data_IF_280594424386
#
_entry.id   IF_280594424386
#
_cell.length_a   1.000
_cell.length_b   1.000
_cell.length_c   1.000
_cell.angle_alpha   90.00
_cell.angle_beta   90.00
_cell.angle_gamma   90.00
#
_symmetry.space_group_name_H-M   'P 1'
#
loop_
_entity.id
_entity.type
_entity.pdbx_description
1 polymer ?
#
# COMPACT_ATOMS: atom_id res chain seq x y z
N UNK A 1 -14.27 54.80 0.81
CA UNK A 1 -14.93 53.16 0.84
C UNK A 1 -14.24 52.66 0.03
N UNK A 2 -13.52 51.90 0.29
CA UNK A 2 -12.54 50.88 -0.44
C UNK A 2 -13.21 49.10 -0.92
N UNK A 3 -14.24 49.22 -1.68
CA UNK A 3 -14.53 47.60 -2.33
C UNK A 3 -12.94 46.68 -1.69
N UNK A 4 -13.23 45.96 -1.25
CA UNK A 4 -12.30 44.66 -1.04
C UNK A 4 -13.20 43.47 -2.03
N UNK A 5 -12.20 43.80 -3.15
CA UNK A 5 -12.47 42.87 -4.34
C UNK A 5 -12.08 41.64 -3.58
N UNK A 6 -13.28 40.25 -3.40
CA UNK A 6 -13.38 39.28 -3.22
C UNK A 6 -12.64 38.36 -4.11
N UNK A 7 -11.65 38.60 -4.17
CA UNK A 7 -10.63 37.77 -4.96
C UNK A 7 -10.99 36.17 -5.41
N UNK A 8 -11.27 35.93 -6.66
CA UNK A 8 -11.64 34.59 -6.80
C UNK A 8 -11.29 33.55 -5.60
N UNK A 9 -12.29 32.59 -5.22
CA UNK A 9 -11.68 31.07 -4.91
C UNK A 9 -12.19 30.59 -5.85
N UNK A 10 -10.87 30.72 -6.16
CA UNK A 10 -10.43 29.37 -7.47
C UNK A 10 -10.80 27.95 -7.37
N UNK A 11 -11.65 27.35 -8.64
CA UNK A 11 -12.02 26.42 -8.14
C UNK A 11 -10.88 25.28 -8.60
N UNK A 12 -10.75 24.14 -7.07
CA UNK A 12 -10.06 23.35 -7.24
C UNK A 12 -10.07 22.33 -7.92
N UNK A 13 -9.83 22.51 -9.13
CA UNK A 13 -10.49 21.29 -10.03
C UNK A 13 -9.95 20.03 -9.69
N UNK A 14 -10.23 19.03 -10.35
CA UNK A 14 -9.82 17.62 -10.23
C UNK A 14 -8.29 17.38 -10.20
N UNK A 15 -8.04 17.86 -11.27
CA UNK A 15 -6.48 17.94 -11.68
C UNK A 15 -5.56 18.87 -10.68
N UNK A 16 -5.69 19.63 -9.43
CA UNK A 16 -4.80 20.00 -8.34
C UNK A 16 -4.95 18.70 -7.30
N UNK A 17 -6.18 18.35 -7.21
CA UNK A 17 -6.24 17.27 -6.25
C UNK A 17 -5.29 15.40 -6.74
N UNK A 18 -5.34 15.48 -7.94
CA UNK A 18 -4.64 14.30 -8.73
C UNK A 18 -2.84 14.94 -8.86
N UNK A 19 -2.51 16.31 -9.08
CA UNK A 19 -1.27 16.89 -8.88
C UNK A 19 -0.69 16.21 -7.45
N UNK A 20 -1.59 17.21 -6.26
CA UNK A 20 -1.07 16.85 -4.81
C UNK A 20 -0.77 15.42 -4.48
N UNK A 21 -2.20 14.51 -4.97
CA UNK A 21 -1.79 13.20 -4.48
C UNK A 21 -0.54 12.49 -5.05
N UNK A 22 -0.16 12.92 -6.62
CA UNK A 22 1.41 12.31 -7.31
C UNK A 22 2.36 12.78 -6.61
N UNK A 23 2.56 14.32 -6.29
CA UNK A 23 3.88 14.86 -6.35
C UNK A 23 4.31 15.26 -4.76
N UNK A 24 2.94 15.74 -4.35
CA UNK A 24 2.91 16.33 -2.91
C UNK A 24 2.70 14.95 -1.27
N UNK A 25 2.34 14.08 -2.05
CA UNK A 25 2.06 12.86 -1.07
C UNK A 25 3.41 12.40 -0.62
N UNK A 26 3.79 12.30 0.45
CA UNK A 26 4.81 11.89 1.09
C UNK A 26 5.17 10.22 1.39
N UNK A 27 3.93 9.28 1.43
CA UNK A 27 3.84 8.37 1.19
C UNK A 27 3.79 7.72 0.00
N UNK A 28 4.23 8.65 -1.30
CA UNK A 28 4.50 8.20 -2.48
C UNK A 28 6.37 8.38 -3.15
N UNK A 29 6.83 7.29 -2.29
CA UNK A 29 8.51 7.29 -1.70
C UNK A 29 8.83 5.97 -2.51
N UNK A 30 9.95 5.49 -2.99
CA UNK A 30 10.37 4.58 -3.67
C UNK A 30 10.74 3.45 -2.39
N UNK A 31 11.02 4.00 -1.31
CA UNK A 31 11.31 3.22 -0.55
C UNK A 31 10.11 2.53 0.16
N UNK A 32 8.95 3.20 0.54
CA UNK A 32 8.14 2.20 0.82
C UNK A 32 7.80 1.04 -0.36
N UNK A 33 7.82 1.38 -1.59
CA UNK A 33 7.42 0.11 -2.58
C UNK A 33 8.79 -0.65 -2.94
N UNK A 34 9.81 -0.23 -3.06
CA UNK A 34 11.13 -0.87 -3.41
C UNK A 34 11.49 -1.69 -2.53
N UNK A 35 11.31 -1.73 -1.65
CA UNK A 35 12.83 -2.02 0.05
C UNK A 35 11.57 -2.90 1.06
N UNK A 36 11.95 -3.55 1.41
CA UNK A 36 12.21 -4.60 2.24
C UNK A 36 12.94 -4.52 3.88
N UNK A 37 12.28 -4.84 5.05
CA UNK A 37 12.89 -5.08 6.39
C UNK A 37 13.62 -6.24 6.72
N UNK A 38 13.27 -6.94 6.11
CA UNK A 38 14.00 -8.58 5.86
C UNK A 38 14.93 -8.95 4.90
N UNK A 39 14.12 -8.29 3.46
CA UNK A 39 14.82 -9.23 2.25
C UNK A 39 15.95 -7.89 1.87
N UNK A 40 17.33 -8.47 1.11
CA UNK A 40 18.26 -7.45 0.42
C UNK A 40 17.39 -7.09 -1.11
N UNK A 41 17.54 -6.12 -1.55
CA UNK A 41 17.17 -5.82 -2.46
C UNK A 41 17.02 -6.51 -3.95
N UNK A 42 18.46 -7.07 -4.26
CA UNK A 42 18.69 -7.54 -5.18
C UNK A 42 17.45 -9.08 -5.21
N UNK A 43 17.40 -9.78 -4.24
CA UNK A 43 16.46 -10.79 -3.66
C UNK A 43 15.23 -10.64 -3.84
N UNK A 44 14.82 -9.09 -3.23
CA UNK A 44 13.57 -8.95 -3.54
C UNK A 44 12.86 -8.66 -4.83
N UNK A 45 13.73 -8.77 -5.49
CA UNK A 45 13.63 -8.02 -7.46
C UNK A 45 13.56 -9.62 -7.54
N UNK A 46 14.36 -10.20 -7.62
CA UNK A 46 14.17 -11.46 -7.74
C UNK A 46 13.02 -12.57 -7.78
N UNK A 47 12.78 -12.43 -6.69
CA UNK A 47 11.43 -13.02 -6.09
C UNK A 47 9.86 -12.19 -6.77
N UNK A 48 10.10 -11.12 -6.21
CA UNK A 48 8.73 -10.46 -6.99
C UNK A 48 8.70 -10.46 -8.73
N UNK A 49 9.67 -10.56 -9.69
CA UNK A 49 9.70 -11.02 -10.95
C UNK A 49 9.22 -12.14 -11.75
N UNK A 50 9.99 -13.33 -10.01
CA UNK A 50 9.48 -14.83 -10.30
C UNK A 50 8.08 -14.89 -10.13
N UNK A 51 7.93 -14.48 -8.94
CA UNK A 51 5.96 -14.58 -8.45
C UNK A 51 5.42 -13.70 -10.00
N UNK A 52 5.55 -13.07 -10.68
CA UNK A 52 5.32 -11.90 -11.53
C UNK A 52 4.69 -13.24 -12.82
N UNK A 53 6.14 -13.93 -13.19
CA UNK A 53 6.08 -14.40 -14.04
C UNK A 53 5.32 -15.82 -13.89
N UNK A 54 5.15 -16.11 -12.61
CA UNK A 54 4.42 -17.28 -12.41
C UNK A 54 3.16 -16.89 -11.77
N UNK A 55 2.47 -15.76 -11.89
CA UNK A 55 1.09 -15.69 -11.91
C UNK A 55 0.83 -15.41 -13.11
N UNK A 56 1.66 -14.71 -13.99
CA UNK A 56 1.49 -14.75 -15.91
C UNK A 56 0.99 -15.90 -15.96
N UNK A 57 1.66 -16.80 -16.06
CA UNK A 57 1.64 -18.53 -16.69
C UNK A 57 -0.23 -18.86 -16.09
N UNK A 58 -0.35 -18.81 -14.55
CA UNK A 58 -1.44 -19.51 -14.18
C UNK A 58 -2.26 -18.56 -15.11
N UNK A 59 -2.37 -17.39 -14.73
CA UNK A 59 -3.41 -16.38 -15.64
C UNK A 59 -4.02 -17.13 -16.90
N UNK A 60 -2.61 -17.43 -17.90
CA UNK A 60 -3.10 -17.63 -19.08
C UNK A 60 -3.18 -19.16 -19.31
N UNK A 61 -2.76 -19.99 -18.63
CA UNK A 61 -3.15 -21.39 -18.66
C UNK A 61 -4.64 -21.37 -17.98
N UNK A 62 -5.08 -20.55 -17.20
CA UNK A 62 -6.75 -20.42 -16.53
C UNK A 62 -7.35 -20.03 -18.07
N UNK A 63 -7.02 -18.83 -18.22
CA UNK A 63 -8.17 -18.81 -19.38
C UNK A 63 -7.77 -20.06 -20.78
N UNK A 64 -6.95 -20.33 -20.70
CA UNK A 64 -6.64 -21.43 -21.81
C UNK A 64 -7.52 -22.24 -22.00
N UNK A 65 -7.80 -22.93 -20.67
CA UNK A 65 -8.48 -24.15 -19.69
C UNK A 65 -9.95 -23.69 -20.58
N UNK A 66 -10.35 -22.33 -19.81
CA UNK A 66 -11.57 -21.95 -20.06
C UNK A 66 -11.83 -21.92 -21.66
N UNK A 67 -11.24 -21.10 -22.27
CA UNK A 67 -11.58 -21.25 -23.95
C UNK A 67 -11.66 -22.86 -24.37
N UNK A 68 -10.55 -23.60 -24.06
CA UNK A 68 -10.90 -24.77 -24.54
C UNK A 68 -12.23 -25.60 -24.44
N UNK A 69 -12.93 -25.50 -23.26
CA UNK A 69 -14.07 -25.84 -22.53
C UNK A 69 -15.48 -25.00 -22.57
N UNK A 70 -15.36 -23.86 -24.08
CA UNK A 70 -16.16 -23.10 -24.31
C UNK A 70 -16.94 -22.45 -23.40
N UNK A 71 -15.80 -22.02 -22.16
CA UNK A 71 -16.30 -20.98 -21.52
C UNK A 71 -15.54 -19.83 -21.25
N UNK A 72 -14.73 -19.25 -22.58
CA UNK A 72 -13.37 -18.19 -22.49
C UNK A 72 -14.54 -16.89 -21.97
N UNK A 73 -15.56 -17.00 -22.64
CA UNK A 73 -16.73 -15.47 -22.54
C UNK A 73 -16.84 -15.03 -21.32
N UNK A 74 -16.72 -15.61 -20.13
CA UNK A 74 -17.26 -15.26 -18.74
C UNK A 74 -16.28 -15.69 -17.96
N UNK A 75 -14.85 -15.25 -18.83
CA UNK A 75 -13.39 -16.03 -17.50
C UNK A 75 -13.18 -14.34 -16.73
N UNK A 76 -13.57 -13.44 -17.13
CA UNK A 76 -13.51 -12.21 -16.53
C UNK A 76 -14.73 -11.74 -15.50
N UNK A 77 -15.40 -12.45 -15.76
CA UNK A 77 -16.57 -12.15 -14.57
C UNK A 77 -16.14 -12.86 -13.21
N UNK A 78 -15.50 -14.01 -12.97
CA UNK A 78 -15.26 -14.33 -11.85
C UNK A 78 -13.98 -13.62 -11.06
N UNK A 79 -14.59 -13.35 -9.98
CA UNK A 79 -14.25 -12.10 -8.90
C UNK A 79 -12.76 -12.86 -8.52
N UNK A 80 -12.38 -14.35 -8.72
CA UNK A 80 -10.78 -14.74 -8.47
C UNK A 80 -10.46 -14.30 -9.53
N UNK A 81 -10.61 -14.16 -10.97
CA UNK A 81 -9.79 -13.96 -11.84
C UNK A 81 -9.38 -12.43 -11.78
N UNK A 82 -10.47 -11.98 -11.44
CA UNK A 82 -9.98 -10.17 -11.44
C UNK A 82 -8.98 -10.15 -10.41
N UNK A 83 -9.27 -10.61 -9.26
CA UNK A 83 -8.23 -10.37 -8.25
C UNK A 83 -7.04 -11.42 -8.51
N UNK A 84 -6.77 -12.08 -9.10
CA UNK A 84 -5.40 -12.59 -9.51
C UNK A 84 -4.63 -12.24 -10.85
N UNK A 85 -5.64 -11.56 -11.03
CA UNK A 85 -5.08 -10.13 -12.66
C UNK A 85 -4.51 -9.23 -11.82
N UNK A 86 -5.07 -8.59 -10.71
CA UNK A 86 -4.46 -7.33 -9.81
C UNK A 86 -3.04 -7.61 -8.92
N UNK A 87 -3.61 -9.37 -8.88
CA UNK A 87 -2.14 -9.51 -7.87
C UNK A 87 -1.65 -9.75 -8.97
N UNK A 88 -1.29 -9.73 -10.15
CA UNK A 88 -0.22 -9.83 -11.38
C UNK A 88 0.06 -8.83 -12.07
N UNK A 89 -0.88 -8.41 -11.86
CA UNK A 89 -0.32 -6.44 -12.15
C UNK A 89 0.14 -6.32 -11.10
N UNK A 90 0.30 -6.25 -9.77
CA UNK A 90 0.76 -5.78 -8.77
C UNK A 90 2.15 -6.53 -8.62
N UNK A 91 2.35 -7.35 -9.04
CA UNK A 91 3.66 -8.04 -8.82
C UNK A 91 4.83 -7.46 -9.99
N UNK A 92 3.78 -7.62 -10.82
CA UNK A 92 4.44 -6.38 -12.32
C UNK A 92 5.05 -5.20 -12.11
N UNK A 93 4.30 -4.17 -11.08
CA UNK A 93 4.27 -2.90 -10.54
C UNK A 93 5.73 -2.86 -9.66
N UNK A 94 5.52 -3.82 -8.85
CA UNK A 94 6.20 -3.76 -7.65
C UNK A 94 8.31 -4.35 -8.14
N UNK A 95 8.00 -5.41 -9.00
CA UNK A 95 9.21 -5.39 -9.94
C UNK A 95 9.86 -4.37 -10.53
N UNK A 96 9.03 -3.55 -11.34
CA UNK A 96 9.72 -2.59 -12.09
C UNK A 96 9.73 -1.32 -11.27
N UNK A 97 9.14 -1.31 -10.48
CA UNK A 97 9.57 -0.21 -9.58
C UNK A 97 10.95 -0.35 -8.48
N UNK A 98 11.35 -1.27 -7.95
CA UNK A 98 11.86 -2.52 -7.60
C UNK A 98 13.38 -2.49 -8.35
N UNK A 99 13.64 -2.67 -9.40
CA UNK A 99 14.23 -2.91 -10.62
C UNK A 99 15.18 -1.15 -11.06
N UNK A 100 13.92 0.07 -10.86
CA UNK A 100 14.00 1.02 -10.85
C UNK A 100 15.27 1.78 -10.15
N UNK A 101 14.61 1.28 -8.50
CA UNK A 101 15.01 1.87 -7.65
C UNK A 101 16.62 1.40 -7.72
N UNK A 102 16.43 0.14 -7.45
CA UNK A 102 18.48 -0.27 -7.99
C UNK A 102 19.01 0.36 -8.67
N UNK A 103 18.30 0.47 -9.86
CA UNK A 103 19.00 1.04 -11.18
C UNK A 103 19.91 2.24 -10.76
N UNK A 104 18.84 3.36 -10.16
CA UNK A 104 19.09 4.53 -9.12
C UNK A 104 20.14 4.65 -8.36
N UNK A 105 20.12 3.48 -7.46
CA UNK A 105 20.98 3.37 -6.40
C UNK A 105 22.42 3.29 -6.87
N UNK A 106 22.81 2.44 -8.17
CA UNK A 106 24.14 2.24 -8.80
C UNK A 106 24.31 3.34 -9.90
N UNK A 107 23.69 3.87 -9.85
CA UNK A 107 24.24 4.70 -10.70
C UNK A 107 24.56 5.93 -9.78
N UNK A 108 24.30 6.24 -8.56
CA UNK A 108 24.82 7.36 -7.68
C UNK A 108 25.99 6.61 -6.82
N UNK A 109 26.25 5.20 -6.71
CA UNK A 109 27.43 4.49 -6.21
C UNK A 109 28.32 4.96 -7.03
N UNK A 110 28.25 4.37 -8.68
CA UNK A 110 29.22 4.63 -8.97
C UNK A 110 29.96 6.46 -9.35
N UNK A 111 28.67 7.75 -9.56
CA UNK A 111 29.50 8.73 -9.24
C UNK A 111 30.01 9.01 -7.81
N UNK A 112 29.48 8.11 -7.03
CA UNK A 112 29.93 8.58 -5.46
C UNK A 112 31.68 7.82 -5.42
N UNK A 113 31.73 6.47 -5.74
CA UNK A 113 33.34 6.24 -6.33
C UNK A 113 34.24 6.77 -6.82
N UNK A 114 33.82 7.67 -7.53
CA UNK A 114 34.76 8.66 -8.42
C UNK A 114 35.28 9.51 -7.52
N UNK A 115 34.79 9.72 -6.46
CA UNK A 115 34.30 10.64 -5.25
C UNK A 115 35.21 10.25 -3.97
N UNK A 116 35.97 9.10 -3.88
CA UNK A 116 36.49 8.73 -2.32
C UNK A 116 35.73 8.29 -1.03
N UNK A 117 34.20 7.81 -1.01
CA UNK A 117 33.64 8.04 0.25
C UNK A 117 32.49 6.36 -0.06
N UNK A 118 33.39 5.55 0.50
CA UNK A 118 32.29 3.78 -0.08
C UNK A 118 31.78 3.75 0.99
N UNK A 119 30.49 4.26 1.34
CA UNK A 119 29.16 4.12 2.27
C UNK A 119 28.57 2.86 1.82
N UNK A 120 28.39 1.81 2.66
CA UNK A 120 27.68 0.59 2.20
C UNK A 120 26.17 0.76 2.16
N UNK A 121 25.31 -0.07 1.36
CA UNK A 121 24.48 0.29 0.82
C UNK A 121 22.69 -0.70 1.59
N UNK A 122 22.39 0.13 2.35
CA UNK A 122 21.65 -0.09 3.90
C UNK A 122 20.82 1.12 4.19
N UNK A 123 19.97 1.22 2.96
CA UNK A 123 18.87 2.41 3.21
C UNK A 123 18.67 2.58 5.03
N UNK A 124 18.69 3.77 5.23
CA UNK A 124 18.45 4.15 6.69
C UNK A 124 16.97 3.93 6.96
N UNK A 125 16.83 3.39 8.22
CA UNK A 125 15.25 3.71 8.50
C UNK A 125 14.64 4.63 8.42
N UNK A 126 12.74 4.65 7.36
CA UNK A 126 12.55 5.36 7.15
C UNK A 126 12.12 6.49 8.28
N UNK A 127 12.56 7.78 8.09
CA UNK A 127 11.31 8.44 9.65
C UNK A 127 10.31 7.97 9.16
N UNK A 128 9.66 8.01 10.69
CA UNK A 128 8.19 7.54 11.03
C UNK A 128 7.33 8.78 10.54
N UNK A 129 6.25 8.30 10.10
CA UNK A 129 5.22 9.87 9.51
C UNK A 129 5.00 10.42 11.10
N UNK A 130 4.90 11.50 11.37
CA UNK A 130 4.59 12.18 12.24
C UNK A 130 3.68 11.99 13.62
N UNK A 131 2.08 11.44 12.58
CA UNK A 131 1.71 10.80 13.65
C UNK A 131 1.96 9.29 14.33
N UNK A 132 2.46 8.99 13.99
CA UNK A 132 3.14 7.36 13.84
C UNK A 132 4.49 7.54 14.90
N UNK A 133 5.14 8.90 15.10
CA UNK A 133 5.97 9.31 16.01
C UNK A 133 5.40 9.34 17.26
N UNK A 134 4.41 10.30 17.20
CA UNK A 134 3.56 10.83 18.32
C UNK A 134 2.42 9.64 19.14
N UNK A 135 2.32 8.77 18.66
CA UNK A 135 1.90 7.26 18.88
C UNK A 135 2.92 6.64 19.78
N UNK A 136 4.13 6.53 18.95
CA UNK A 136 5.26 6.40 19.68
C UNK A 136 6.05 7.03 20.80
N UNK A 137 5.27 7.80 21.03
CA UNK A 137 6.46 8.92 22.45
C UNK A 137 5.29 8.87 23.14
N UNK A 138 4.16 8.46 22.77
CA UNK A 138 3.24 8.20 23.72
C UNK A 138 3.27 6.74 24.57
N UNK A 139 3.43 6.17 23.77
CA UNK A 139 3.44 4.51 24.05
C UNK A 139 4.61 4.68 24.63
N UNK A 140 5.73 5.15 24.78
CA UNK A 140 6.60 4.68 24.98
C UNK A 140 7.01 5.00 26.74
N UNK A 141 6.33 6.38 27.31
CA UNK A 141 6.43 6.81 28.40
C UNK A 141 7.41 7.50 28.53
N UNK A 142 8.64 7.68 27.95
CA UNK A 142 9.77 7.95 27.86
C UNK A 142 9.83 9.47 27.33
N UNK A 143 9.40 10.55 27.95
CA UNK A 143 10.14 11.86 27.39
C UNK A 143 11.43 11.89 26.71
N UNK A 144 11.62 11.86 25.40
CA UNK A 144 12.84 11.52 25.11
C UNK A 144 13.12 13.64 24.95
N UNK A 145 14.29 13.47 25.87
CA UNK A 145 14.86 14.91 26.28
C UNK A 145 15.44 14.92 25.16
N UNK A 146 15.42 15.84 24.75
CA UNK A 146 15.92 16.50 23.23
C UNK A 146 17.73 17.03 23.49
N UNK A 147 18.41 16.36 22.26
CA UNK A 147 19.85 16.46 22.20
C UNK A 147 20.59 17.60 23.06
N UNK A 148 19.70 18.67 23.59
CA UNK A 148 20.30 19.99 23.88
C UNK A 148 20.01 19.58 26.07
N UNK A 149 19.71 18.57 26.65
CA UNK A 149 19.21 18.26 27.94
C UNK A 149 20.62 17.61 28.59
N UNK A 150 21.80 17.43 27.92
CA UNK A 150 22.97 17.22 28.20
C UNK A 150 23.80 17.97 28.70
N UNK A 151 23.66 19.64 28.61
CA UNK A 151 24.63 20.53 28.59
C UNK A 151 24.65 21.09 30.11
N UNK A 152 23.62 20.66 30.62
CA UNK A 152 23.46 21.43 32.49
C UNK A 152 23.04 20.94 33.05
N UNK A 153 24.04 19.86 33.76
CA UNK A 153 24.05 19.49 35.14
C UNK A 153 24.97 20.29 36.38
N UNK A 154 24.06 21.28 36.52
CA UNK A 154 24.84 22.20 37.70
C UNK A 154 23.94 23.34 38.21
N UNK A 155 23.53 22.91 39.60
CA UNK A 155 22.90 24.15 40.17
C UNK A 155 21.29 23.95 40.07
N UNK A 156 20.66 23.29 41.84
CA UNK A 156 19.70 23.74 42.57
C UNK A 156 19.41 25.10 42.54
N UNK A 157 18.22 25.00 42.13
CA UNK A 157 16.81 26.31 42.82
C UNK A 157 15.83 25.97 42.41
N UNK A 158 14.61 26.06 43.06
CA UNK A 158 13.29 26.51 42.50
C UNK A 158 12.89 27.17 41.26
N UNK A 159 12.06 26.12 40.87
CA UNK A 159 10.72 27.01 40.58
C UNK A 159 9.76 25.86 39.73
N UNK A 160 8.29 25.87 40.92
CA UNK A 160 7.35 24.79 40.25
C UNK A 160 6.40 25.87 38.88
N UNK A 161 6.97 24.89 37.61
CA UNK A 161 6.58 25.71 36.52
C UNK A 161 5.21 24.40 36.03
N UNK A 162 3.97 25.05 36.05
CA UNK A 162 2.61 24.22 35.49
C UNK A 162 3.41 23.60 33.88
N UNK A 163 3.54 22.63 33.45
CA UNK A 163 4.07 22.14 32.22
C UNK A 163 2.24 22.73 31.06
N UNK A 164 2.39 23.43 30.45
CA UNK A 164 1.62 24.18 29.81
C UNK A 164 2.01 23.14 28.33
N UNK A 165 1.08 22.16 28.53
CA UNK A 165 1.14 21.11 27.02
C UNK A 165 0.37 21.72 25.60
N UNK A 166 -0.05 22.49 25.50
CA UNK A 166 -0.72 23.53 24.27
C UNK A 166 0.52 24.15 23.72
N UNK A 167 1.80 23.66 23.73
CA UNK A 167 3.20 24.61 23.26
C UNK A 167 3.86 22.80 21.92
N UNK A 168 3.44 21.40 22.88
CA UNK A 168 4.45 20.72 21.60
C UNK A 168 3.06 20.25 20.65
N UNK A 169 2.92 21.20 20.02
CA UNK A 169 2.53 20.94 18.47
C UNK A 169 3.95 20.75 17.60
N UNK A 170 4.20 19.55 17.27
CA UNK A 170 5.47 19.13 15.52
C UNK A 170 4.52 20.05 14.76
N UNK A 171 4.58 21.05 15.02
CA UNK A 171 4.88 21.92 13.78
C UNK A 171 5.73 21.97 12.61
N UNK A 172 5.20 21.09 11.65
CA UNK A 172 5.74 21.04 10.27
C UNK A 172 5.54 22.90 10.12
N UNK A 173 6.70 23.84 10.04
CA UNK A 173 6.29 24.85 9.47
C UNK A 173 5.55 24.86 8.33
N UNK A 174 3.94 25.67 9.16
CA UNK A 174 3.09 26.01 8.21
C UNK A 174 3.93 26.73 6.84
N UNK A 175 3.42 26.86 5.70
CA UNK A 175 3.49 27.71 4.91
C UNK A 175 3.80 29.24 5.01
N UNK A 176 2.64 29.77 5.81
CA UNK A 176 3.07 30.92 6.28
C UNK A 176 4.49 31.06 7.42
N UNK A 177 4.58 30.46 8.19
CA UNK A 177 5.80 30.12 9.02
C UNK A 177 6.90 30.20 8.28
N UNK A 178 7.27 29.64 6.81
CA UNK A 178 8.15 29.84 5.78
C UNK A 178 8.70 31.14 5.58
N UNK A 179 7.43 31.74 5.34
CA UNK A 179 7.39 33.33 4.98
C UNK A 179 8.10 34.61 5.96
N UNK A 180 8.67 34.21 7.00
CA UNK A 180 8.92 34.99 7.99
C UNK A 180 10.67 34.93 7.89
N UNK A 181 11.06 33.79 7.30
CA UNK A 181 12.88 34.13 7.58
C UNK A 181 13.26 34.49 6.44
N UNK A 182 13.16 35.89 6.08
CA UNK A 182 13.74 36.86 4.63
C UNK A 182 15.49 36.15 4.26
N UNK A 183 16.04 35.24 4.94
CA UNK A 183 17.29 34.99 4.15
C UNK A 183 17.53 33.74 3.73
N UNK A 184 16.44 33.24 3.74
CA UNK A 184 16.34 31.82 3.26
C UNK A 184 15.28 30.88 2.18
N UNK A 185 14.59 32.31 1.25
CA UNK A 185 13.62 32.66 0.35
C UNK A 185 14.30 31.92 -1.01
N UNK A 186 15.59 32.65 -1.08
CA UNK A 186 16.19 31.99 -2.43
C UNK A 186 17.04 30.86 -2.45
N UNK A 187 17.29 30.11 -0.89
CA UNK A 187 17.75 28.87 -0.49
C UNK A 187 16.78 27.94 -1.28
N UNK A 188 15.55 28.22 -0.33
CA UNK A 188 14.13 27.30 -0.38
C UNK A 188 13.43 27.70 -2.15
N UNK A 189 13.85 28.21 -2.65
CA UNK A 189 13.93 28.41 -4.04
C UNK A 189 14.76 27.60 -4.78
N UNK A 190 15.98 27.86 -4.30
CA UNK A 190 17.11 27.06 -5.05
C UNK A 190 16.90 25.44 -4.85
N UNK A 191 16.60 25.23 -3.78
CA UNK A 191 15.88 23.85 -3.46
C UNK A 191 14.82 22.99 -3.99
N UNK A 192 13.42 24.28 -3.93
CA UNK A 192 12.59 23.64 -5.29
C UNK A 192 12.72 23.77 -6.53
N UNK A 193 13.63 24.31 -7.45
CA UNK A 193 14.54 24.04 -8.24
C UNK A 193 15.38 22.96 -8.60
N UNK A 194 15.88 22.95 -7.61
CA UNK A 194 16.64 21.74 -7.60
C UNK A 194 16.38 20.49 -7.75
N UNK A 195 15.34 20.73 -6.89
CA UNK A 195 14.43 19.35 -6.31
C UNK A 195 14.13 18.57 -8.01
N UNK A 196 14.96 17.47 -8.08
CA UNK A 196 14.58 16.87 -9.30
C UNK A 196 12.77 16.34 -9.82
N UNK A 197 12.55 16.98 -10.52
CA UNK A 197 10.92 17.01 -11.12
C UNK A 197 10.80 15.03 -11.07
N UNK A 198 9.77 14.80 -10.37
CA UNK A 198 9.52 13.47 -10.01
C UNK A 198 9.02 13.52 -11.61
N UNK A 199 9.07 12.41 -12.27
CA UNK A 199 8.80 12.10 -13.30
C UNK A 199 7.04 11.85 -13.41
N UNK A 200 6.16 12.09 -13.67
CA UNK A 200 4.76 12.07 -13.63
C UNK A 200 5.07 10.39 -14.19
N UNK A 201 4.79 9.82 -15.23
CA UNK A 201 4.91 7.70 -15.18
C UNK A 201 5.14 7.13 -13.89
N UNK A 202 6.66 7.89 -13.08
CA UNK A 202 7.11 6.64 -11.78
C UNK A 202 6.20 7.19 -10.66
N UNK A 203 5.60 8.37 -10.66
CA UNK A 203 5.01 8.51 -9.54
C UNK A 203 3.42 7.73 -9.84
N UNK A 204 2.86 7.44 -10.99
CA UNK A 204 1.48 7.03 -11.75
C UNK A 204 1.94 5.14 -10.89
N UNK A 205 3.32 5.42 -11.77
CA UNK A 205 3.42 3.48 -11.16
C UNK A 205 3.79 3.29 -9.59
N UNK A 206 4.09 4.36 -8.96
CA UNK A 206 4.35 3.74 -7.35
C UNK A 206 2.55 3.84 -7.14
N UNK A 207 2.12 4.93 -7.45
CA UNK A 207 0.32 4.98 -7.23
C UNK A 207 -0.54 3.67 -7.36
N UNK A 208 -0.10 3.23 -8.61
CA UNK A 208 -0.98 2.26 -9.23
C UNK A 208 -0.25 0.91 -8.17
N UNK A 209 0.91 0.68 -7.99
CA UNK A 209 1.59 -0.23 -7.12
C UNK A 209 0.60 -0.48 -5.79
N UNK A 210 0.88 1.18 -4.83
CA UNK A 210 0.02 1.14 -3.80
C UNK A 210 -1.57 0.63 -3.63
N UNK A 211 -2.49 1.10 -5.01
CA UNK A 211 -3.69 0.64 -5.27
C UNK A 211 -3.73 -0.95 -5.18
N UNK A 212 -3.08 -1.26 -6.13
CA UNK A 212 -3.04 -2.25 -6.37
C UNK A 212 -2.91 -3.29 -5.40
N UNK A 213 -1.92 -3.07 -4.23
CA UNK A 213 -1.39 -3.74 -3.08
C UNK A 213 -2.91 -3.51 -2.10
N UNK A 214 -3.15 -2.47 -1.58
CA UNK A 214 -4.40 -2.55 -0.50
C UNK A 214 -5.68 -3.52 -1.38
N UNK A 215 -5.64 -3.33 -3.02
CA UNK A 215 -6.49 -4.09 -3.24
C UNK A 215 -6.63 -5.80 -3.58
N UNK A 216 -5.49 -5.83 -3.72
CA UNK A 216 -5.30 -8.01 -3.72
C UNK A 216 -5.00 -8.15 -1.95
N UNK A 217 -4.20 -7.04 -1.18
CA UNK A 217 -4.42 -8.14 0.25
C UNK A 217 -5.76 -8.05 1.06
N UNK A 218 -6.53 -6.98 0.45
CA UNK A 218 -8.01 -7.14 1.19
C UNK A 218 -8.69 -8.20 0.44
N UNK A 219 -8.50 -8.53 -0.30
CA UNK A 219 -9.74 -9.05 -1.39
C UNK A 219 -8.95 -11.08 -1.58
N UNK A 220 -7.96 -10.67 -1.25
CA UNK A 220 -6.89 -12.16 -1.36
C UNK A 220 -7.57 -13.38 -0.09
N UNK A 221 -7.99 -12.82 0.93
CA UNK A 221 -8.36 -13.78 2.40
C UNK A 221 -10.20 -13.96 1.94
N UNK A 222 -10.67 -13.00 0.91
CA UNK A 222 -12.39 -13.14 0.36
C UNK A 222 -11.99 -14.29 -0.57
N UNK A 223 -11.07 -13.92 -1.62
CA UNK A 223 -11.31 -15.79 -2.25
C UNK A 223 -11.28 -16.97 -1.85
N UNK A 224 -9.72 -16.95 -1.04
CA UNK A 224 -9.50 -17.97 -0.31
C UNK A 224 -10.51 -18.52 0.59
N UNK A 225 -11.37 -17.28 1.66
CA UNK A 225 -12.34 -17.98 2.23
C UNK A 225 -13.69 -18.73 1.89
N UNK A 226 -14.47 -17.63 0.88
CA UNK A 226 -15.42 -18.11 -0.44
C UNK A 226 -15.29 -19.31 -1.17
N UNK A 227 -13.94 -19.64 -1.89
CA UNK A 227 -13.31 -21.09 -2.51
C UNK A 227 -13.77 -21.88 -1.60
N UNK A 228 -12.76 -21.94 -0.48
CA UNK A 228 -12.15 -23.51 0.04
C UNK A 228 -14.00 -23.56 1.13
N UNK A 229 -14.83 -22.61 1.74
CA UNK A 229 -15.45 -22.79 2.74
C UNK A 229 -16.81 -23.07 1.75
N UNK A 230 -17.02 -22.37 0.64
CA UNK A 230 -18.12 -22.29 0.12
C UNK A 230 -18.79 -22.78 -1.54
N UNK A 231 -17.53 -23.02 -2.04
CA UNK A 231 -17.38 -23.61 -3.84
C UNK A 231 -17.07 -25.02 -3.80
N UNK A 232 -15.82 -25.05 -3.46
CA UNK A 232 -14.89 -26.11 -3.03
C UNK A 232 -15.82 -27.44 -3.03
N UNK A 233 -16.56 -27.62 -2.19
CA UNK A 233 -17.56 -28.62 -1.78
C UNK A 233 -18.61 -29.13 -2.43
N UNK A 234 -18.87 -28.17 -3.31
CA UNK A 234 -19.74 -28.11 -4.57
C UNK A 234 -18.80 -28.05 -6.19
N UNK A 235 -17.99 -28.61 -6.20
CA UNK A 235 -17.21 -28.34 -7.47
C UNK A 235 -16.26 -29.91 -7.55
N UNK A 236 -16.76 -30.82 -6.84
CA UNK A 236 -16.42 -31.58 -7.38
C UNK A 236 -15.13 -32.29 -6.94
N UNK A 237 -14.37 -31.53 -5.94
CA UNK A 237 -13.11 -31.46 -5.77
C UNK A 237 -11.66 -31.26 -7.14
N UNK A 238 -10.48 -32.13 -6.32
CA UNK A 238 -9.55 -31.48 -7.50
C UNK A 238 -8.65 -32.36 -8.11
N UNK A 239 -9.37 -33.29 -8.49
CA UNK A 239 -9.43 -34.56 -9.23
C UNK A 239 -8.14 -34.20 -10.68
N UNK A 240 -7.47 -35.09 -10.51
CA UNK A 240 -6.43 -35.00 -11.82
C UNK A 240 -5.20 -33.54 -10.81
N UNK A 241 -3.93 -33.54 -11.75
CA UNK A 241 -2.72 -32.52 -11.19
C UNK A 241 -2.93 -31.46 -11.65
N UNK A 242 -3.63 -31.26 -12.86
CA UNK A 242 -4.02 -30.10 -13.21
C UNK A 242 -4.71 -28.97 -12.37
N UNK A 243 -6.35 -30.16 -12.28
CA UNK A 243 -6.76 -29.30 -12.05
C UNK A 243 -6.47 -28.93 -10.29
N UNK A 244 -5.77 -29.79 -9.65
CA UNK A 244 -5.14 -29.43 -8.66
C UNK A 244 -4.59 -28.42 -8.25
N UNK A 245 -3.24 -28.15 -8.93
CA UNK A 245 -2.45 -27.03 -9.53
C UNK A 245 -3.00 -25.44 -10.20
N UNK A 246 -4.37 -25.67 -10.45
CA UNK A 246 -4.98 -24.45 -10.71
C UNK A 246 -5.84 -23.95 -9.80
N UNK A 247 -6.81 -25.26 -9.11
CA UNK A 247 -7.17 -24.94 -7.98
C UNK A 247 -6.58 -24.20 -7.11
N UNK A 248 -5.30 -24.97 -6.41
CA UNK A 248 -4.27 -24.00 -5.40
C UNK A 248 -3.70 -23.02 -5.80
N UNK A 249 -3.41 -23.03 -7.20
CA UNK A 249 -2.79 -21.25 -7.59
C UNK A 249 -3.92 -20.56 -7.60
N UNK A 250 -5.37 -20.57 -8.15
CA UNK A 250 -5.92 -19.39 -8.20
C UNK A 250 -6.31 -18.85 -7.08
N UNK A 251 -6.74 -20.23 -6.34
CA UNK A 251 -7.53 -19.99 -4.51
C UNK A 251 -6.42 -19.92 -3.42
N UNK A 252 -5.39 -20.64 -3.67
CA UNK A 252 -4.45 -20.88 -2.18
C UNK A 252 -3.74 -20.00 -2.61
N UNK A 253 -2.77 -19.55 -3.62
CA UNK A 253 -1.76 -19.15 -3.43
C UNK A 253 -2.00 -17.45 -3.17
N UNK A 254 -3.38 -17.01 -3.30
CA UNK A 254 -3.67 -15.92 -3.35
C UNK A 254 -3.24 -15.07 -2.02
N UNK A 255 -3.66 -16.16 -1.16
CA UNK A 255 -3.56 -15.54 0.54
C UNK A 255 -1.95 -16.27 1.14
N UNK A 256 -1.55 -16.60 0.58
CA UNK A 256 -0.07 -16.97 1.31
C UNK A 256 1.17 -15.86 0.16
N UNK A 257 0.90 -15.75 -0.78
CA UNK A 257 1.18 -14.59 -1.54
C UNK A 257 0.87 -13.18 -0.74
N UNK A 258 -0.09 -12.97 -0.04
CA UNK A 258 -0.67 -11.71 0.61
C UNK A 258 0.03 -11.56 2.00
N UNK A 259 0.01 -13.06 2.55
CA UNK A 259 0.89 -13.13 3.81
C UNK A 259 2.37 -12.79 3.62
N UNK A 260 3.51 -13.13 2.96
CA UNK A 260 4.52 -13.34 1.89
C UNK A 260 4.78 -11.33 2.14
N UNK A 261 3.77 -10.83 0.91
CA UNK A 261 3.83 -9.07 0.99
C UNK A 261 3.68 -8.83 2.41
N UNK A 262 3.04 -8.93 3.34
CA UNK A 262 2.43 -8.11 4.12
C UNK A 262 3.58 -8.54 5.41
N UNK A 263 3.99 -9.30 5.41
CA UNK A 263 4.65 -10.01 6.69
C UNK A 263 6.04 -9.68 6.34
N UNK A 264 6.83 -9.93 4.90
CA UNK A 264 7.98 -10.14 4.77
C UNK A 264 8.45 -9.31 3.74
N UNK A 265 7.46 -8.73 2.62
CA UNK A 265 8.01 -7.54 1.56
C UNK A 265 7.95 -6.46 1.59
N UNK A 266 7.15 -6.49 1.76
CA UNK A 266 6.30 -5.14 1.50
C UNK A 266 6.50 -4.01 2.46
N UNK A 267 6.60 -2.23 2.02
CA UNK A 267 6.91 -1.39 3.72
C UNK A 267 5.81 -0.57 3.01
N UNK A 268 4.71 -0.85 2.15
CA UNK A 268 4.03 0.00 1.71
C UNK A 268 2.88 0.45 2.88
N UNK A 269 2.87 1.60 2.92
CA UNK A 269 2.00 2.35 3.61
C UNK A 269 -0.29 1.55 3.62
N UNK A 270 -0.51 1.90 4.86
CA UNK A 270 -1.77 1.46 4.46
C UNK A 270 -2.61 2.11 5.26
N UNK A 271 -3.67 3.06 4.41
CA UNK A 271 -4.61 4.51 4.67
C UNK A 271 -5.97 3.96 4.62
N UNK A 272 -6.56 4.23 5.66
CA UNK A 272 -7.96 4.56 5.77
C UNK A 272 -8.82 5.65 4.37
N UNK A 273 -8.07 6.67 4.12
CA UNK A 273 -8.74 7.07 3.03
C UNK A 273 -8.94 6.29 1.26
N UNK A 274 -8.46 5.04 1.80
CA UNK A 274 -8.60 4.03 0.53
C UNK A 274 -9.59 3.11 0.27
N UNK A 275 -10.29 3.32 1.93
CA UNK A 275 -10.98 1.87 2.37
C UNK A 275 -12.37 2.52 0.95
N UNK A 276 -13.02 3.46 0.19
CA UNK A 276 -13.36 3.96 -0.51
C UNK A 276 -13.48 3.17 -1.87
N UNK A 277 -11.97 3.61 -2.38
CA UNK A 277 -11.75 2.98 -3.51
C UNK A 277 -11.89 1.50 -3.35
N UNK A 278 -11.23 0.61 -2.24
CA UNK A 278 -11.33 -1.07 -2.67
C UNK A 278 -12.74 -1.07 -2.55
N UNK A 279 -14.28 -0.65 -1.74
CA UNK A 279 -15.57 -0.53 -1.73
C UNK A 279 -16.21 -0.40 -3.01
N UNK A 280 -15.64 1.09 -3.27
CA UNK A 280 -16.19 0.97 -4.71
C UNK A 280 -15.96 0.34 -5.90
N UNK A 281 -14.19 -0.88 -5.78
CA UNK A 281 -14.28 -1.92 -6.61
C UNK A 281 -15.04 -2.81 -6.38
N UNK A 282 -15.60 -3.07 -5.19
CA UNK A 282 -16.46 -4.05 -4.89
C UNK A 282 -17.66 -4.05 -5.56
N UNK A 283 -17.96 -2.84 -5.19
CA UNK A 283 -20.02 -2.06 -5.44
C UNK A 283 -19.42 -2.21 -7.41
N UNK A 284 -18.49 -1.92 -7.88
CA UNK A 284 -18.28 -2.05 -9.67
C UNK A 284 -17.62 -3.83 -9.90
N UNK A 285 -17.60 -4.89 -8.94
CA UNK A 285 -17.86 -6.01 -9.26
C UNK A 285 -18.93 -6.59 -9.30
N UNK A 286 -19.41 -6.11 -8.05
CA UNK A 286 -21.33 -6.58 -8.00
C UNK A 286 -22.36 -5.95 -9.24
N UNK A 287 -22.10 -4.91 -9.52
CA UNK A 287 -22.55 -4.47 -10.71
C UNK A 287 -22.11 -5.11 -12.07
N UNK A 288 -20.97 -6.00 -12.53
CA UNK A 288 -20.70 -6.65 -13.12
C UNK A 288 -21.22 -7.85 -12.99
N UNK A 289 -21.68 -8.56 -12.06
CA UNK A 289 -22.47 -9.77 -12.00
C UNK A 289 -23.60 -9.51 -12.77
N UNK A 290 -24.22 -8.59 -11.86
CA UNK A 290 -25.58 -8.28 -12.44
C UNK A 290 -25.67 -7.50 -14.22
N UNK A 291 -24.47 -7.16 -14.57
CA UNK A 291 -24.26 -7.44 -15.79
C UNK A 291 -24.33 -8.70 -16.91
N UNK A 292 -23.89 -9.62 -16.25
CA UNK A 292 -24.08 -10.82 -16.74
C UNK A 292 -25.21 -11.62 -16.91
N UNK A 293 -25.80 -11.63 -15.54
CA UNK A 293 -27.56 -11.60 -15.61
C UNK A 293 -28.21 -11.37 -16.88
N UNK A 294 -27.91 -10.25 -16.78
CA UNK A 294 -28.84 -8.86 -17.59
C UNK A 294 -28.54 -9.32 -19.00
N UNK A 295 -27.54 -9.38 -19.13
CA UNK A 295 -26.87 -9.47 -20.81
C UNK A 295 -26.96 -11.15 -21.57
N UNK A 296 -26.43 -12.40 -20.67
CA UNK A 296 -25.97 -13.20 -20.67
C UNK A 296 -26.80 -14.63 -20.08
N UNK A 297 -27.91 -14.05 -19.19
CA UNK A 297 -28.78 -15.24 -18.29
C UNK A 297 -27.66 -15.68 -17.32
N UNK A 298 -26.49 -15.42 -16.90
CA UNK A 298 -25.57 -15.83 -16.69
C UNK A 298 -25.46 -15.67 -14.70
N UNK A 299 -25.24 -16.50 -13.99
CA UNK A 299 -25.09 -16.10 -12.42
C UNK A 299 -23.76 -16.60 -12.51
N UNK A 300 -22.75 -15.73 -11.85
CA UNK A 300 -21.45 -16.13 -11.86
C UNK A 300 -20.92 -16.87 -10.68
N UNK A 301 -22.38 -17.07 -9.47
CA UNK A 301 -22.17 -17.65 -8.61
C UNK A 301 -23.78 -18.07 -8.21
N UNK A 302 -23.78 -19.33 -7.95
CA UNK A 302 -25.16 -19.65 -7.49
C UNK A 302 -25.78 -18.93 -6.49
N UNK A 303 -24.88 -18.58 -5.39
CA UNK A 303 -26.10 -17.36 -4.17
C UNK A 303 -26.06 -15.89 -4.77
N UNK A 304 -26.17 -16.03 -5.84
CA UNK A 304 -26.41 -14.56 -6.57
C UNK A 304 -28.02 -14.49 -7.12
N UNK A 305 -28.64 -16.09 -7.12
CA UNK A 305 -29.61 -16.33 -8.27
C UNK A 305 -30.71 -16.40 -6.45
N UNK A 306 -31.75 -15.35 -6.74
CA UNK A 306 -32.81 -15.50 -6.38
C UNK A 306 -33.76 -16.51 -6.21
N UNK A 307 -33.74 -17.64 -6.99
CA UNK A 307 -34.29 -19.00 -6.09
C UNK A 307 -33.67 -19.45 -5.31
N UNK A 308 -32.71 -19.65 -4.66
CA UNK A 308 -32.28 -20.31 -3.42
C UNK A 308 -32.50 -19.50 -2.31
N UNK A 309 -32.31 -18.26 -2.11
CA UNK A 309 -32.19 -17.41 -0.82
C UNK A 309 -33.63 -16.14 -1.31
N UNK A 310 -34.22 -16.08 -2.51
CA UNK A 310 -35.28 -14.67 -2.66
C UNK A 310 -34.28 -13.62 -2.72
N UNK A 311 -34.51 -12.07 -3.37
CA UNK A 311 -34.40 -11.11 -3.88
C UNK A 311 -33.88 -10.39 -2.31
N UNK A 312 -34.38 -10.38 -1.03
CA UNK A 312 -34.22 -10.29 0.32
C UNK A 312 -32.77 -11.06 0.65
N UNK A 313 -32.69 -12.31 0.20
CA UNK A 313 -31.37 -13.11 1.12
C UNK A 313 -30.42 -12.74 0.16
N UNK A 314 -30.61 -12.88 -1.14
CA UNK A 314 -29.12 -12.25 -1.92
C UNK A 314 -28.60 -10.47 -1.58
N UNK A 315 -29.70 -9.62 -1.32
CA UNK A 315 -29.07 -8.37 -0.75
C UNK A 315 -28.53 -8.75 0.58
N UNK A 316 -28.57 -9.50 1.96
CA UNK A 316 -27.97 -9.76 2.79
C UNK A 316 -26.76 -10.94 2.47
N UNK A 317 -26.14 -11.39 1.21
CA UNK A 317 -25.30 -12.00 1.21
C UNK A 317 -24.45 -10.78 0.50
N UNK A 318 -24.66 -9.82 0.01
CA UNK A 318 -24.19 -8.57 -0.66
C UNK A 318 -23.11 -7.83 0.22
N UNK A 319 -24.61 -7.85 1.91
CA UNK A 319 -24.02 -6.78 2.64
C UNK A 319 -23.00 -7.54 3.70
N UNK A 320 -23.40 -8.98 3.41
CA UNK A 320 -22.10 -9.82 4.57
C UNK A 320 -20.91 -9.44 3.82
N UNK A 321 -20.82 -10.18 2.63
CA UNK A 321 -19.56 -9.75 1.59
C UNK A 321 -19.03 -8.42 2.02
N UNK A 322 -20.07 -7.72 1.73
CA UNK A 322 -18.80 -5.93 2.10
C UNK A 322 -18.46 -5.59 3.46
N UNK A 323 -19.21 -6.25 4.35
CA UNK A 323 -18.74 -6.51 6.27
C UNK A 323 -17.41 -7.16 6.36
N UNK A 324 -17.33 -8.52 5.66
CA UNK A 324 -15.92 -9.17 5.50
C UNK A 324 -14.68 -8.60 4.94
N UNK A 325 -15.17 -7.54 4.15
CA UNK A 325 -14.33 -6.64 3.57
C UNK A 325 -13.81 -5.21 3.95
N UNK A 326 -14.77 -4.93 4.94
CA UNK A 326 -14.59 -3.65 5.83
C UNK A 326 -13.60 -4.48 7.15
N UNK A 327 -14.35 -5.40 7.33
CA UNK A 327 -13.03 -6.16 8.47
C UNK A 327 -12.24 -6.33 8.45
N UNK A 328 -11.66 -7.02 7.17
CA UNK A 328 -10.84 -7.33 6.84
C UNK A 328 -9.65 -5.98 6.61
N UNK A 329 -10.39 -5.17 5.71
CA UNK A 329 -9.48 -3.65 5.89
C UNK A 329 -9.09 -3.13 7.32
N UNK A 330 -9.91 -3.43 8.10
CA UNK A 330 -9.45 -2.64 9.60
C UNK A 330 -8.17 -3.96 10.39
N UNK A 331 -8.82 -5.33 10.30
CA UNK A 331 -7.54 -5.81 10.70
C UNK A 331 -5.99 -5.97 9.73
N UNK A 332 -6.15 -5.41 8.70
CA UNK A 332 -5.27 -5.04 7.56
C UNK A 332 -4.18 -3.84 8.00
N UNK A 333 -5.23 -2.76 8.26
CA UNK A 333 -4.77 -1.66 8.87
C UNK A 333 -3.90 -1.83 10.30
N UNK A 334 -4.52 -2.06 11.56
CA UNK A 334 -3.98 -2.79 12.53
C UNK A 334 -2.77 -3.64 12.47
N UNK A 335 -2.75 -4.97 11.54
CA UNK A 335 -1.09 -5.53 11.11
C UNK A 335 0.13 -4.38 10.53
N UNK A 336 -0.63 -3.86 9.45
CA UNK A 336 0.04 -2.47 8.93
C UNK A 336 0.91 -1.85 10.11
N UNK A 337 0.15 -1.45 10.66
CA UNK A 337 0.77 -0.22 11.87
C UNK A 337 1.57 -1.27 13.31
N UNK A 338 1.34 -2.69 13.47
CA UNK A 338 1.73 -2.86 13.80
C UNK A 338 3.47 -3.64 13.44
N UNK A 339 3.15 -3.82 11.99
CA UNK A 339 4.52 -4.33 11.59
C UNK A 339 4.97 -3.43 11.09
N UNK A 340 4.85 -2.05 11.06
CA UNK A 340 6.02 -0.77 10.68
C UNK A 340 6.42 -0.58 12.43
N UNK A 341 5.82 -0.30 13.11
CA UNK A 341 6.43 -0.10 14.38
C UNK A 341 7.50 -1.09 15.37
N UNK A 342 7.32 -2.30 14.87
CA UNK A 342 7.97 -2.94 15.29
C UNK A 342 9.52 -3.74 14.28
N UNK A 343 9.64 -3.62 13.56
CA UNK A 343 10.60 -3.61 12.32
C UNK A 343 11.79 -2.64 12.74
N UNK A 344 11.24 -1.37 12.90
CA UNK A 344 12.29 0.00 13.04
C UNK A 344 13.02 -0.39 14.29
N UNK A 345 11.86 -0.64 15.29
CA UNK A 345 12.77 -1.47 16.98
C UNK A 345 13.53 -2.33 16.75
N UNK A 346 13.40 -3.59 15.95
CA UNK A 346 14.26 -4.39 16.46
C UNK A 346 15.27 -4.31 15.83
N UNK A 347 15.33 -3.62 14.26
CA UNK A 347 16.24 -3.35 13.71
C UNK A 347 17.40 -2.61 14.32
N UNK A 348 17.42 -1.36 15.12
CA UNK A 348 17.90 -0.99 16.25
C UNK A 348 18.22 -1.44 17.35
N UNK A 349 17.48 -2.24 17.82
CA UNK A 349 18.21 -2.65 19.19
C UNK A 349 19.30 -3.76 18.67
N UNK A 350 18.80 -4.65 17.57
CA UNK A 350 20.28 -5.53 16.74
C UNK A 350 21.55 -4.83 16.81
N UNK A 351 21.52 -3.32 16.01
CA UNK A 351 22.39 -2.41 15.59
C UNK A 351 23.27 -2.30 16.66
N UNK A 352 22.30 -1.87 18.04
CA UNK A 352 22.71 -1.53 19.48
C UNK A 352 23.29 -2.46 20.25
N UNK A 353 23.19 -3.76 19.97
CA UNK A 353 23.91 -4.91 20.52
C UNK A 353 24.96 -5.65 19.72
N UNK A 354 25.48 -4.68 18.33
CA UNK A 354 26.61 -5.23 17.38
C UNK A 354 27.77 -3.99 17.63
N UNK A 355 27.39 -2.90 18.24
CA UNK A 355 28.49 -1.76 18.97
C UNK A 355 28.50 -2.53 20.46
#
# INVERSE_FOLDING_TARGET
>A
MRARGTLGRCKRGVGDAVRRFLFDNECLRDEYFATSYIVPQKALLGVRALVFVYCTAVLISNLAANIVHGAGWNWAAYFTTLTYSGITAYYGFAAYNTARHLARCRGRAHGRRRGGVAGRLISPPIPLPPDQLLLLAAASGRVFGTPAALALRGSSGDCERKLDLDHVRLTYPSAHQLRQHSGSDEEALQWLLRSPRKSARHQLSLAAQWILYELFTCYAPLVSLVYWAVLYPTQGGLDGAANTWMGVSMHGANTVLMGLEVFVFARCPYRWTHVSVVMGVLVAYLALVYLMVGVYDFYVYPFFESKYFGAGGVAVVCLLVADVVAIAWVVLLMVHRWRDSAYPRRWLAAKLASV
#
